data_IF_203338970990
#
_entry.id   IF_203338970990
#
_cell.length_a   1.000
_cell.length_b   1.000
_cell.length_c   1.000
_cell.angle_alpha   90.00
_cell.angle_beta   90.00
_cell.angle_gamma   90.00
#
_symmetry.space_group_name_H-M   'P 1'
#
loop_
_entity.id
_entity.type
_entity.pdbx_description
1 polymer ?
#
# COMPACT_ATOMS: atom_id res chain seq x y z
N UNK A 1 -12.25 -20.82 10.30
CA UNK A 1 -11.42 -21.30 9.31
C UNK A 1 -12.20 -21.79 8.00
N UNK A 2 -13.22 -21.50 7.90
CA UNK A 2 -14.17 -21.69 6.68
C UNK A 2 -14.12 -20.90 5.78
N UNK A 3 -14.26 -19.63 6.60
CA UNK A 3 -14.54 -17.84 5.67
C UNK A 3 -13.36 -17.76 4.90
N UNK A 4 -12.16 -18.17 5.31
CA UNK A 4 -10.47 -18.15 4.33
C UNK A 4 -10.40 -18.51 2.81
N UNK A 5 -11.07 -19.83 3.13
CA UNK A 5 -10.69 -20.52 1.90
C UNK A 5 -11.82 -19.90 0.93
N UNK A 6 -13.05 -19.75 1.13
CA UNK A 6 -13.94 -18.84 0.00
C UNK A 6 -13.58 -17.83 -0.34
N UNK A 7 -13.16 -17.12 0.69
CA UNK A 7 -12.48 -16.04 0.40
C UNK A 7 -11.13 -15.79 -0.97
N UNK A 8 -10.11 -16.68 -0.76
CA UNK A 8 -9.64 -17.23 -1.75
C UNK A 8 -9.53 -17.55 -2.73
N UNK A 9 -11.17 -18.35 -3.17
CA UNK A 9 -11.61 -18.95 -4.15
C UNK A 9 -12.14 -17.69 -5.29
N UNK A 10 -12.88 -16.59 -4.54
CA UNK A 10 -13.16 -15.67 -4.67
C UNK A 10 -12.56 -14.70 -5.45
N UNK A 11 -11.65 -14.40 -4.67
CA UNK A 11 -10.47 -13.31 -5.13
C UNK A 11 -9.38 -13.82 -6.30
N UNK A 12 -9.06 -15.54 -6.20
CA UNK A 12 -8.64 -15.44 -7.39
C UNK A 12 -9.50 -15.95 -9.17
N UNK A 13 -11.00 -15.42 -9.00
CA UNK A 13 -11.65 -15.36 -9.97
C UNK A 13 -11.62 -13.65 -10.57
N UNK A 14 -10.95 -12.70 -9.85
CA UNK A 14 -10.77 -11.60 -10.03
C UNK A 14 -9.78 -10.92 -11.09
N UNK A 15 -10.35 -10.86 -12.32
CA UNK A 15 -9.20 -10.55 -13.39
C UNK A 15 -8.44 -9.18 -12.50
N UNK A 16 -8.85 -8.04 -11.82
CA UNK A 16 -8.00 -7.61 -11.44
C UNK A 16 -6.82 -7.43 -10.40
N UNK A 17 -6.71 -8.39 -9.73
CA UNK A 17 -5.70 -8.81 -9.12
C UNK A 17 -4.49 -9.17 -9.88
N UNK A 18 -4.45 -9.92 -11.32
CA UNK A 18 -3.43 -9.93 -11.99
C UNK A 18 -2.75 -8.56 -12.51
N UNK A 19 -3.87 -8.18 -13.34
CA UNK A 19 -3.85 -6.54 -13.44
C UNK A 19 -3.05 -5.73 -12.87
N UNK A 20 -3.12 -5.61 -11.65
CA UNK A 20 -2.90 -4.46 -10.47
C UNK A 20 -1.24 -5.24 -10.32
N UNK A 21 -1.08 -6.04 -9.80
CA UNK A 21 0.20 -7.06 -9.89
C UNK A 21 1.17 -7.16 -10.84
N UNK A 22 0.70 -7.03 -11.88
CA UNK A 22 1.42 -6.67 -13.73
C UNK A 22 1.42 -5.66 -13.17
N UNK A 23 0.65 -4.39 -13.42
CA UNK A 23 0.91 -2.83 -13.00
C UNK A 23 2.14 -2.33 -12.58
N UNK A 24 2.41 -3.26 -11.04
CA UNK A 24 3.46 -2.86 -10.21
C UNK A 24 4.14 -3.60 -10.31
N UNK A 25 4.54 -4.46 -11.32
CA UNK A 25 5.68 -5.23 -12.38
C UNK A 25 6.31 -4.59 -13.60
N UNK A 26 5.53 -4.05 -14.14
CA UNK A 26 5.93 -3.50 -15.30
C UNK A 26 6.57 -2.17 -14.93
N UNK A 27 5.89 -1.20 -13.76
CA UNK A 27 5.85 -0.04 -13.52
C UNK A 27 6.83 0.34 -12.22
N UNK A 28 7.70 -0.86 -11.38
CA UNK A 28 8.09 -1.11 -10.42
C UNK A 28 9.43 -0.14 -9.96
N UNK A 29 10.04 -0.43 -11.12
CA UNK A 29 11.05 1.15 -11.00
C UNK A 29 10.71 2.26 -11.37
N UNK A 30 9.97 2.41 -12.16
CA UNK A 30 9.55 3.97 -12.96
C UNK A 30 8.63 4.82 -11.42
N UNK A 31 8.23 3.97 -10.50
CA UNK A 31 7.20 4.91 -9.65
C UNK A 31 7.32 4.18 -8.42
N UNK A 32 8.88 3.60 -8.26
CA UNK A 32 9.40 3.29 -6.99
C UNK A 32 8.09 2.48 -6.09
N UNK A 33 7.56 1.04 -6.72
CA UNK A 33 6.62 0.41 -6.55
C UNK A 33 7.56 -0.93 -5.64
N UNK A 34 6.99 -1.06 -4.61
CA UNK A 34 7.11 -2.33 -3.58
C UNK A 34 6.84 -3.48 -4.77
N UNK A 35 8.10 -4.68 -5.09
CA UNK A 35 8.08 -5.81 -5.24
C UNK A 35 6.96 -6.27 -5.26
N UNK A 36 6.06 -6.63 -5.47
CA UNK A 36 4.51 -7.51 -5.14
C UNK A 36 4.13 -8.43 -6.28
N UNK A 37 4.39 -9.97 -5.82
CA UNK A 37 3.98 -10.76 -6.51
C UNK A 37 2.45 -11.47 -6.44
N UNK A 38 1.70 -11.53 -7.24
CA UNK A 38 0.06 -11.81 -7.31
C UNK A 38 -0.33 -12.45 -5.93
N UNK A 39 0.25 -13.87 -5.65
CA UNK A 39 0.25 -14.05 -4.60
C UNK A 39 0.14 -13.37 -3.22
N UNK A 40 1.37 -12.28 -2.84
CA UNK A 40 1.59 -11.40 -2.33
C UNK A 40 0.32 -9.93 -1.94
N UNK A 41 0.07 -9.64 -3.26
CA UNK A 41 -1.42 -9.00 -3.42
C UNK A 41 -2.38 -9.79 -2.57
N UNK A 42 -2.79 -10.93 -2.75
CA UNK A 42 -3.65 -11.71 -2.47
C UNK A 42 -3.84 -12.03 -1.28
N UNK A 43 -2.73 -12.36 -0.53
CA UNK A 43 -2.55 -12.54 0.96
C UNK A 43 -2.59 -11.32 1.69
N UNK A 44 -2.53 -10.08 1.51
CA UNK A 44 -2.46 -8.49 2.11
C UNK A 44 -3.52 -8.12 1.91
N UNK A 45 -4.34 -8.46 0.67
CA UNK A 45 -5.97 -8.27 0.83
C UNK A 45 -6.83 -9.08 1.68
N UNK A 46 -6.26 -10.14 2.18
CA UNK A 46 -7.09 -11.17 2.57
C UNK A 46 -6.84 -10.82 4.17
N UNK A 47 -5.39 -10.46 4.34
CA UNK A 47 -5.24 -9.75 5.60
C UNK A 47 -6.02 -9.52 6.62
N UNK A 48 -6.43 -10.02 7.85
CA UNK A 48 -7.45 -8.90 8.58
C UNK A 48 -6.54 -7.96 9.61
N UNK A 49 -5.30 -7.48 8.89
CA UNK A 49 -4.10 -6.76 9.76
C UNK A 49 -3.73 -7.25 11.07
N UNK A 50 -3.97 -8.18 11.43
CA UNK A 50 -3.45 -9.28 12.58
C UNK A 50 -2.10 -10.15 12.18
N UNK A 51 -2.24 -10.11 10.76
CA UNK A 51 -0.52 -11.09 10.94
C UNK A 51 1.12 -9.82 10.51
N UNK A 52 1.81 -10.39 10.07
CA UNK A 52 2.91 -9.79 10.87
C UNK A 52 3.32 -8.38 9.91
N UNK A 53 3.72 -7.29 10.37
CA UNK A 53 3.20 -6.02 10.07
C UNK A 53 4.40 -5.48 8.77
N UNK A 54 5.09 -6.15 8.22
CA UNK A 54 5.06 -6.46 6.83
C UNK A 54 4.79 -6.16 5.96
N UNK A 55 3.62 -7.86 6.14
CA UNK A 55 2.58 -7.67 5.15
C UNK A 55 1.60 -6.76 4.94
N UNK A 56 0.94 -6.49 6.54
CA UNK A 56 0.03 -5.59 6.82
C UNK A 56 0.25 -4.50 6.51
N UNK A 57 1.20 -3.44 6.14
CA UNK A 57 2.25 -2.39 5.58
C UNK A 57 2.19 -3.12 3.82
N UNK A 58 1.99 -3.78 3.28
CA UNK A 58 1.75 -4.08 1.69
C UNK A 58 1.27 -2.69 0.88
N UNK A 59 -0.28 -3.04 1.70
CA UNK A 59 -1.44 -2.46 0.82
C UNK A 59 -1.40 -1.05 0.45
N UNK A 60 -1.25 -0.16 2.30
CA UNK A 60 -0.89 1.02 2.46
C UNK A 60 0.18 1.59 1.74
N UNK A 61 1.17 0.86 1.83
CA UNK A 61 2.57 1.21 0.85
C UNK A 61 2.52 1.61 -0.50
N UNK A 62 1.84 0.56 -1.35
CA UNK A 62 1.70 0.59 -2.51
C UNK A 62 0.40 1.83 -2.74
N UNK A 63 -0.51 2.07 -2.27
CA UNK A 63 -1.20 3.41 -2.01
C UNK A 63 -0.67 4.54 -1.89
N UNK A 64 0.26 4.87 -0.66
CA UNK A 64 1.08 5.67 -0.64
C UNK A 64 2.02 6.47 -1.84
N UNK A 65 2.72 5.20 -2.18
CA UNK A 65 3.82 5.29 -3.41
C UNK A 65 3.06 6.01 -4.84
N UNK A 66 2.14 5.19 -4.86
CA UNK A 66 0.94 5.83 -6.32
C UNK A 66 0.28 7.49 -5.95
N UNK A 67 -0.16 7.77 -4.48
CA UNK A 67 -0.94 8.88 -4.30
C UNK A 67 0.55 9.82 -4.64
N UNK A 68 1.79 9.55 -4.02
CA UNK A 68 2.86 10.35 -4.08
C UNK A 68 3.11 10.90 -5.86
N UNK A 69 2.73 9.95 -6.45
CA UNK A 69 3.03 9.97 -7.82
C UNK A 69 2.33 10.92 -8.83
N UNK A 70 1.19 11.29 -8.20
CA UNK A 70 -0.06 11.99 -8.62
C UNK A 70 -0.39 13.41 -8.76
N UNK A 71 0.09 13.89 -10.17
CA UNK A 71 0.26 15.52 -10.26
C UNK A 71 -0.99 15.95 -9.47
N UNK A 72 -2.37 15.83 -8.67
CA UNK A 72 -3.21 16.57 -8.02
C UNK A 72 -2.29 16.59 -6.54
N UNK A 73 -1.68 15.76 -6.32
CA UNK A 73 -0.84 15.67 -4.95
C UNK A 73 0.02 16.13 -4.95
N UNK A 74 0.71 16.29 -5.50
CA UNK A 74 2.76 17.17 -6.01
C UNK A 74 2.75 17.56 -4.61
N UNK A 75 1.89 18.94 -4.35
CA UNK A 75 2.20 19.94 -3.52
C UNK A 75 2.24 19.47 -1.91
N UNK A 76 1.50 18.37 -1.65
CA UNK A 76 1.48 17.60 -0.25
C UNK A 76 2.03 16.27 -0.42
N UNK A 77 2.82 15.68 -1.30
CA UNK A 77 3.37 14.29 -2.02
C UNK A 77 4.01 13.76 -0.76
N UNK A 78 5.27 14.96 -0.49
CA UNK A 78 6.26 14.20 1.29
C UNK A 78 5.33 14.46 2.31
N UNK A 79 4.05 14.83 2.57
CA UNK A 79 3.35 14.61 3.86
C UNK A 79 1.94 13.59 3.50
N UNK A 80 2.15 12.61 2.80
CA UNK A 80 1.36 11.06 2.48
C UNK A 80 2.38 10.28 3.45
N UNK A 81 1.72 9.21 4.12
CA UNK A 81 2.70 8.65 5.00
C UNK A 81 1.70 7.26 5.60
N UNK A 82 1.95 5.94 5.71
CA UNK A 82 1.32 5.34 6.07
C UNK A 82 0.19 5.55 6.78
N UNK A 83 0.28 6.30 8.06
CA UNK A 83 -0.39 6.93 9.06
C UNK A 83 -1.82 7.95 8.69
N UNK A 84 -1.40 8.52 7.45
CA UNK A 84 -2.36 9.63 7.30
C UNK A 84 -3.10 9.16 5.40
N UNK A 85 -2.53 8.37 4.78
CA UNK A 85 -2.75 8.25 3.34
C UNK A 85 -4.41 8.03 3.09
N UNK A 86 -5.29 7.86 4.10
CA UNK A 86 -6.40 7.59 3.91
C UNK A 86 -7.48 9.30 3.62
N UNK A 87 -7.35 9.77 4.37
CA UNK A 87 -7.98 11.30 4.49
C UNK A 87 -7.03 11.98 2.78
N UNK A 88 -6.00 11.52 2.24
CA UNK A 88 -5.15 12.17 0.98
C UNK A 88 -6.03 11.05 -0.26
N UNK A 89 -6.04 9.92 0.35
CA UNK A 89 -6.95 8.72 -0.80
C UNK A 89 -8.15 9.12 -1.07
N UNK A 90 -9.06 9.62 -0.31
CA UNK A 90 -10.91 9.88 -0.08
C UNK A 90 -10.53 11.38 -0.64
N UNK A 91 -9.71 12.21 -0.74
CA UNK A 91 -9.82 13.58 -1.07
C UNK A 91 -9.81 13.49 -2.62
N UNK A 92 -8.58 12.52 -3.27
CA UNK A 92 -8.21 11.99 -4.50
C UNK A 92 -9.31 11.34 -5.06
N UNK A 93 -9.87 10.27 -4.62
CA UNK A 93 -10.83 9.42 -5.32
C UNK A 93 -12.09 10.41 -5.77
N UNK A 94 -12.67 11.28 -4.79
CA UNK A 94 -13.35 12.36 -4.89
C UNK A 94 -13.67 13.22 -6.00
N UNK A 95 -12.13 13.55 -6.45
CA UNK A 95 -11.54 14.49 -7.56
C UNK A 95 -11.58 13.30 -8.28
N UNK A 96 -11.20 12.56 -8.32
CA UNK A 96 -10.76 11.66 -10.09
C UNK A 96 -12.30 10.95 -10.25
N UNK A 97 -12.47 10.40 -9.83
CA UNK A 97 -13.66 9.46 -9.71
C UNK A 97 -14.77 10.23 -10.51
N UNK A 98 -14.51 11.60 -10.30
CA UNK A 98 -15.87 12.62 -10.71
C UNK A 98 -15.45 13.07 -12.10
N UNK A 99 -14.18 13.12 -12.20
CA UNK A 99 -13.39 13.64 -13.92
C UNK A 99 -13.65 12.71 -14.96
N UNK A 100 -13.24 11.23 -14.26
CA UNK A 100 -13.76 9.70 -14.89
C UNK A 100 -14.61 9.28 -15.08
N UNK A 101 -15.87 9.85 -14.62
CA UNK A 101 -17.22 9.40 -14.35
C UNK A 101 -17.67 7.91 -13.95
N UNK A 102 -16.39 7.63 -12.87
CA UNK A 102 -16.47 5.93 -12.22
C UNK A 102 -17.25 6.11 -10.82
N UNK A 103 -17.42 4.71 -10.10
CA UNK A 103 -18.18 4.97 -9.40
C UNK A 103 -16.90 4.80 -7.79
N UNK A 104 -16.82 5.45 -6.65
CA UNK A 104 -16.41 6.08 -5.56
C UNK A 104 -16.13 4.85 -4.78
N UNK A 105 -15.66 4.04 -4.63
CA UNK A 105 -15.84 3.00 -3.73
C UNK A 105 -15.24 3.19 -2.59
N UNK A 106 -14.36 4.20 -2.10
CA UNK A 106 -14.31 5.39 -0.62
C UNK A 106 -14.39 6.51 -0.58
N UNK A 107 -16.42 6.39 -0.87
CA UNK A 107 -16.84 7.78 -0.72
C UNK A 107 -17.49 7.76 1.11
N UNK A 108 -17.29 6.95 1.88
CA UNK A 108 -17.65 6.65 3.09
C UNK A 108 -17.06 6.94 4.10
N UNK A 109 -16.72 7.29 5.60
CA UNK A 109 -16.13 7.93 6.75
C UNK A 109 -15.80 6.24 6.94
N UNK A 110 -15.86 5.13 6.26
CA UNK A 110 -15.28 3.94 7.13
C UNK A 110 -13.70 4.01 6.69
N UNK A 111 -12.73 3.61 7.21
CA UNK A 111 -11.84 2.88 7.05
C UNK A 111 -11.03 1.92 6.11
N UNK A 112 -10.37 2.33 5.35
CA UNK A 112 -9.93 1.47 4.04
C UNK A 112 -9.96 -0.17 4.67
N UNK A 113 -9.47 -0.63 5.74
CA UNK A 113 -9.36 -1.78 5.86
C UNK A 113 -10.17 -2.81 6.77
N UNK A 114 -11.20 -1.84 6.68
CA UNK A 114 -13.15 -2.41 7.36
C UNK A 114 -13.58 -2.12 5.83
N UNK A 115 -13.37 -1.87 5.07
CA UNK A 115 -14.00 -2.06 3.58
C UNK A 115 -14.25 -3.96 3.02
N UNK A 116 -14.96 -3.96 2.77
CA UNK A 116 -15.06 -5.40 1.66
C UNK A 116 -13.63 -5.49 0.39
N UNK A 117 -12.97 -6.53 0.37
CA UNK A 117 -11.94 -6.76 -0.36
C UNK A 117 -12.24 -6.41 -1.48
N UNK A 118 -13.40 -6.53 -2.08
CA UNK A 118 -13.65 -6.46 -3.20
C UNK A 118 -13.81 -4.46 -3.26
N UNK A 119 -14.20 -4.10 -2.63
CA UNK A 119 -13.81 -2.44 -2.77
C UNK A 119 -12.67 -2.22 -2.62
N UNK A 120 -11.87 -2.75 -1.81
CA UNK A 120 -10.36 -2.34 -1.22
C UNK A 120 -9.33 -2.80 -2.54
N UNK A 121 -10.26 -3.89 -3.85
CA UNK A 121 -9.31 -4.22 -4.97
C UNK A 121 -9.94 -2.93 -5.91
N UNK A 122 -10.96 -2.81 -6.30
CA UNK A 122 -11.33 -1.96 -6.85
C UNK A 122 -10.92 -0.18 -6.63
N UNK A 123 -10.98 0.19 -5.46
CA UNK A 123 -10.03 1.11 -5.37
C UNK A 123 -8.68 1.37 -5.74
N UNK A 124 -8.22 0.40 -5.62
CA UNK A 124 -6.36 0.01 -5.68
C UNK A 124 -6.05 -0.15 -7.75
N UNK A 125 -6.93 -1.02 -8.23
CA UNK A 125 -7.36 -0.91 -9.52
C UNK A 125 -7.55 0.80 -10.12
N UNK A 126 -8.55 1.59 -9.51
CA UNK A 126 -8.43 2.81 -10.06
C UNK A 126 -7.43 3.47 -9.69
N UNK A 127 -6.94 3.18 -8.51
CA UNK A 127 -5.41 4.18 -8.40
C UNK A 127 -4.78 3.28 -9.54
N UNK A 128 -4.25 2.70 -9.59
CA UNK A 128 -3.33 2.23 -10.66
C UNK A 128 -3.75 3.39 -11.56
N UNK A 129 -4.94 2.83 -12.17
CA UNK A 129 -5.40 4.05 -13.55
C UNK A 129 -5.01 5.11 -13.28
N UNK A 130 -5.32 5.92 -12.81
CA UNK A 130 -5.58 6.81 -12.31
C UNK A 130 -3.82 7.91 -11.96
N UNK A 131 -3.11 7.08 -11.45
CA UNK A 131 -1.68 7.29 -11.46
C UNK A 131 -1.15 7.47 -13.19
N UNK A 132 -1.29 6.67 -14.36
CA UNK A 132 -1.07 6.61 -15.27
C UNK A 132 -1.76 8.43 -16.11
N UNK A 133 -2.13 8.57 -15.66
CA UNK A 133 -3.11 10.36 -16.22
C UNK A 133 -1.81 11.34 -15.56
N UNK A 134 -0.99 11.00 -14.72
CA UNK A 134 -0.01 12.35 -14.58
C UNK A 134 1.48 12.78 -15.43
N UNK A 135 1.75 13.86 -15.61
CA UNK A 135 2.61 14.44 -16.86
C UNK A 135 4.10 13.42 -17.17
N UNK A 136 4.16 12.79 -16.03
CA UNK A 136 5.77 12.24 -16.01
C UNK A 136 5.65 10.84 -16.43
N UNK A 137 4.36 10.11 -16.95
CA UNK A 137 4.30 9.15 -16.94
C UNK A 137 4.26 9.01 -18.89
N UNK A 138 3.89 10.20 -19.44
CA UNK A 138 4.54 9.89 -20.67
C UNK A 138 6.25 10.35 -21.10
N UNK A 139 7.04 10.56 -20.16
CA UNK A 139 8.31 10.77 -20.55
C UNK A 139 8.63 8.93 -20.03
N UNK A 140 8.09 8.15 -19.39
CA UNK A 140 8.20 6.91 -18.83
C UNK A 140 7.64 6.08 -20.13
N UNK A 141 6.65 6.25 -20.54
CA UNK A 141 6.01 5.18 -21.79
C UNK A 141 7.20 5.38 -22.87
N UNK A 142 7.48 6.87 -22.76
CA UNK A 142 8.78 7.12 -24.57
C UNK A 142 9.67 6.27 -24.20
N UNK A 143 10.05 5.80 -23.30
CA UNK A 143 11.08 4.99 -23.18
C UNK A 143 10.92 3.55 -23.50
N UNK A 144 9.05 3.35 -23.63
CA UNK A 144 9.39 1.92 -23.68
C UNK A 144 8.44 1.68 -25.35
N UNK A 145 8.65 -0.03 -25.22
CA UNK A 145 7.39 -0.30 -26.51
C UNK A 145 6.22 -0.54 -26.29
N UNK A 146 5.66 -0.02 -27.33
CA UNK A 146 4.24 0.15 -26.97
C UNK A 146 3.86 -1.67 -27.14
N UNK A 147 4.20 -2.46 -27.54
CA UNK A 147 3.98 -3.99 -27.91
C UNK A 147 4.33 -4.19 -26.15
N UNK A 148 5.24 -3.84 -25.34
CA UNK A 148 5.22 -4.33 -24.39
C UNK A 148 4.96 -4.06 -23.10
N UNK A 149 3.81 -2.89 -23.32
CA UNK A 149 3.18 -2.55 -22.24
C UNK A 149 1.71 -3.51 -22.43
N UNK A 150 1.37 -3.69 -23.60
CA UNK A 150 0.13 -4.34 -23.93
C UNK A 150 0.18 -5.89 -23.55
N UNK A 151 -0.65 -6.51 -22.27
CA UNK A 151 -0.90 -7.74 -21.68
C UNK A 151 -1.92 -8.38 -23.05
N UNK A 152 -1.63 -9.41 -23.76
CA UNK A 152 -2.14 -10.11 -25.08
C UNK A 152 -2.66 -11.53 -24.30
N UNK A 153 -4.04 -11.99 -25.07
CA UNK A 153 -3.86 -13.83 -23.87
C UNK A 153 -2.96 -14.11 -25.42
N UNK A 154 -2.49 -15.19 -24.55
CA UNK A 154 -1.49 -16.21 -25.18
C UNK A 154 -1.85 -17.22 -26.20
N UNK A 155 -3.76 -17.33 -26.72
CA UNK A 155 -4.29 -17.86 -27.39
C UNK A 155 -5.91 -18.17 -26.65
N UNK A 156 -6.34 -18.87 -27.36
CA UNK A 156 -7.96 -19.31 -27.21
C UNK A 156 -8.36 -21.16 -27.68
N UNK A 157 -9.16 -21.35 -26.82
CA UNK A 157 -9.79 -22.80 -26.83
C UNK A 157 -10.70 -23.13 -28.23
N UNK A 158 -11.18 -24.26 -28.42
CA UNK A 158 -12.19 -24.99 -28.99
C UNK A 158 -13.46 -23.86 -28.93
N UNK A 159 -13.57 -23.72 -27.61
CA UNK A 159 -14.99 -22.71 -26.72
C UNK A 159 -14.98 -20.98 -26.42
N UNK A 160 -13.51 -20.77 -27.21
CA UNK A 160 -13.63 -19.42 -27.00
C UNK A 160 -12.97 -18.62 -26.10
N UNK A 161 -12.72 -19.71 -25.12
CA UNK A 161 -11.83 -18.95 -23.90
C UNK A 161 -10.77 -18.46 -24.17
N UNK A 162 -10.42 -17.78 -23.79
CA UNK A 162 -8.82 -16.41 -23.31
C UNK A 162 -8.09 -17.12 -22.17
N UNK A 163 -6.66 -16.85 -22.81
CA UNK A 163 -5.81 -17.86 -22.17
C UNK A 163 -4.65 -16.56 -21.52
N UNK A 164 -4.48 -16.32 -20.32
CA UNK A 164 -3.72 -15.07 -19.97
C UNK A 164 -2.59 -15.42 -19.22
N UNK A 165 -1.23 -15.22 -19.84
CA UNK A 165 -0.78 -14.48 -18.45
C UNK A 165 -0.10 -13.56 -18.51
N UNK A 166 0.10 -12.98 -17.02
CA UNK A 166 0.73 -11.80 -17.26
C UNK A 166 2.24 -11.72 -16.57
N UNK A 167 2.65 -12.36 -15.25
CA UNK A 167 3.89 -12.79 -15.04
C UNK A 167 4.28 -13.70 -14.33
N UNK A 168 5.16 -14.61 -13.42
CA UNK A 168 5.33 -15.18 -12.73
C UNK A 168 4.99 -16.71 -13.31
N UNK A 169 4.21 -17.28 -12.30
CA UNK A 169 3.98 -18.74 -12.58
C UNK A 169 2.43 -19.49 -12.83
N UNK A 170 1.53 -18.43 -12.89
CA UNK A 170 -0.02 -18.26 -13.02
C UNK A 170 -0.73 -17.81 -14.07
N UNK A 171 -1.38 -18.87 -14.95
CA UNK A 171 -1.84 -18.90 -15.93
C UNK A 171 -3.26 -19.26 -15.63
N UNK A 172 -4.44 -17.76 -16.11
CA UNK A 172 -5.40 -17.41 -16.05
C UNK A 172 -6.69 -18.08 -17.43
N UNK A 173 -7.68 -18.52 -17.01
CA UNK A 173 -8.66 -18.66 -18.23
C UNK A 173 -10.04 -17.65 -18.13
N UNK A 174 -10.08 -16.75 -19.10
CA UNK A 174 -11.11 -16.17 -18.85
C UNK A 174 -12.36 -16.81 -20.20
N UNK A 175 -13.22 -17.16 -19.18
CA UNK A 175 -14.32 -17.53 -20.11
C UNK A 175 -15.58 -16.30 -20.68
N UNK A 176 -16.26 -16.46 -21.41
CA UNK A 176 -17.34 -15.45 -21.99
C UNK A 176 -18.38 -16.16 -21.39
N UNK A 177 -19.35 -15.82 -20.89
CA UNK A 177 -20.52 -16.20 -20.19
C UNK A 177 -21.43 -16.14 -21.89
N UNK A 178 -21.90 -17.40 -21.92
CA UNK A 178 -22.87 -17.63 -22.84
C UNK A 178 -23.78 -17.30 -23.06
N UNK A 179 -23.79 -15.94 -22.98
CA UNK A 179 -25.65 -15.62 -23.51
C UNK A 179 -25.62 -16.60 -24.54
N UNK A 180 -27.14 -17.00 -24.35
CA UNK A 180 -27.82 -18.51 -24.30
C UNK A 180 -27.42 -18.16 -26.05
N UNK A 181 -26.92 -19.41 -27.13
CA UNK A 181 -27.16 -19.66 -28.43
C UNK A 181 -28.34 -18.52 -29.36
N UNK A 182 -27.20 -17.59 -29.82
CA UNK A 182 -28.27 -16.84 -30.88
C UNK A 182 -28.31 -18.08 -32.19
N UNK A 183 -29.48 -18.22 -32.16
CA UNK A 183 -30.38 -18.65 -33.06
C UNK A 183 -30.65 -17.58 -34.17
N UNK A 184 -30.31 -18.13 -35.19
CA UNK A 184 -30.67 -16.68 -36.41
C UNK A 184 -31.73 -16.80 -36.17
N UNK A 185 -32.48 -14.82 -35.93
CA UNK A 185 -33.52 -14.76 -37.00
C UNK A 185 -33.55 -13.37 -36.97
N UNK A 186 -33.73 -12.82 -38.47
CA UNK A 186 -34.93 -10.97 -38.29
C UNK A 186 -35.81 -11.23 -37.68
N UNK A 187 -35.99 -9.56 -36.90
CA UNK A 187 -37.72 -9.40 -36.93
C UNK A 187 -37.29 -7.88 -35.79
N UNK A 188 -37.52 -6.65 -36.65
CA UNK A 188 -38.33 -5.88 -36.81
C UNK A 188 -39.29 -5.73 -35.54
N UNK A 189 -39.25 -4.62 -34.28
CA UNK A 189 -40.37 -4.55 -33.07
C UNK A 189 -40.04 -3.97 -32.57
N UNK A 190 -41.34 -2.80 -32.60
CA UNK A 190 -41.08 -1.77 -31.39
C UNK A 190 -42.16 -1.80 -29.65
N UNK A 191 -41.12 -0.67 -28.73
CA UNK A 191 -42.26 -0.12 -28.35
C UNK A 191 -42.54 -1.33 -26.64
N UNK A 192 -42.28 -0.64 -25.63
CA UNK A 192 -42.64 -0.97 -24.26
C UNK A 192 -41.19 0.04 -23.00
N UNK A 193 -42.02 0.92 -22.15
CA UNK A 193 -41.47 0.97 -21.01
C UNK A 193 -42.38 -0.08 -19.84
N UNK A 194 -41.43 -0.21 -18.93
CA UNK A 194 -42.13 -1.00 -17.75
C UNK A 194 -40.79 -1.00 -16.85
N UNK A 195 -41.18 -0.44 -15.57
CA UNK A 195 -40.21 -0.33 -14.21
C UNK A 195 -40.96 -1.25 -13.60
N UNK A 196 -40.07 -2.46 -13.12
CA UNK A 196 -40.09 -3.15 -11.62
C UNK A 196 -39.07 -3.38 -10.80
N UNK A 197 -38.79 -2.50 -9.51
CA UNK A 197 -38.25 -3.09 -8.55
C UNK A 197 -37.51 -4.49 -8.39
N UNK A 198 -36.38 -4.59 -7.62
CA UNK A 198 -36.06 -5.73 -6.46
C UNK A 198 -36.15 -6.71 -6.91
N UNK A 199 -34.70 -7.35 -6.68
CA UNK A 199 -34.05 -8.36 -7.13
C UNK A 199 -32.62 -8.22 -6.78
N UNK A 200 -32.43 -8.65 -5.15
CA UNK A 200 -30.70 -8.68 -4.70
C UNK A 200 -30.34 -9.81 -4.93
N UNK A 201 -29.49 -10.44 -6.14
CA UNK A 201 -28.86 -11.52 -6.61
C UNK A 201 -27.82 -11.47 -6.60
N UNK A 202 -27.38 -12.51 -5.68
CA UNK A 202 -25.79 -13.01 -5.55
C UNK A 202 -24.74 -12.45 -6.68
N UNK A 203 -23.99 -11.62 -6.49
CA UNK A 203 -22.84 -11.49 -8.04
C UNK A 203 -21.80 -12.59 -7.72
N UNK A 204 -21.90 -13.78 -8.13
CA UNK A 204 -20.83 -14.54 -8.07
C UNK A 204 -19.55 -14.61 -9.27
N UNK A 205 -19.08 -14.09 -9.04
CA UNK A 205 -17.46 -13.78 -9.84
C UNK A 205 -17.99 -13.73 -11.30
N UNK A 206 -19.24 -12.66 -11.67
CA UNK A 206 -18.91 -12.38 -12.84
C UNK A 206 -18.24 -11.02 -12.88
N UNK A 207 -17.05 -10.44 -13.60
CA UNK A 207 -16.19 -9.62 -14.33
C UNK A 207 -17.48 -8.30 -14.91
N UNK A 208 -17.26 -7.34 -14.87
CA UNK A 208 -18.22 -6.00 -15.51
C UNK A 208 -18.52 -6.40 -16.64
N UNK A 209 -18.14 -7.51 -17.64
CA UNK A 209 -18.93 -8.10 -18.96
C UNK A 209 -19.57 -8.81 -18.99
N UNK A 210 -19.66 -9.70 -17.99
CA UNK A 210 -20.20 -10.94 -18.23
C UNK A 210 -19.28 -12.55 -18.64
N UNK A 211 -17.92 -11.99 -17.97
CA UNK A 211 -17.01 -13.16 -18.19
C UNK A 211 -16.28 -13.49 -16.68
N UNK A 212 -15.98 -15.12 -16.50
CA UNK A 212 -15.59 -15.57 -15.39
C UNK A 212 -14.02 -15.98 -15.51
N UNK A 213 -13.94 -15.50 -14.45
CA UNK A 213 -11.71 -15.54 -14.88
C UNK A 213 -11.84 -16.89 -13.50
N UNK A 214 -10.61 -17.59 -14.21
CA UNK A 214 -10.27 -18.43 -13.46
C UNK A 214 -8.88 -18.26 -13.44
N UNK A 215 -7.92 -19.49 -12.38
CA UNK A 215 -6.67 -19.56 -12.25
C UNK A 215 -6.43 -21.06 -12.46
N UNK A 216 -5.95 -21.46 -13.83
CA UNK A 216 -5.98 -22.82 -14.05
C UNK A 216 -4.38 -23.65 -14.25
N UNK A 217 -3.58 -22.68 -13.43
CA UNK A 217 -2.26 -23.38 -13.54
C UNK A 217 -1.94 -22.64 -12.03
N UNK A 218 -1.06 -23.76 -11.28
CA UNK A 218 -0.45 -23.06 -10.21
C UNK A 218 1.00 -23.58 -9.79
N UNK A 219 1.22 -24.75 -10.72
CA UNK A 219 2.08 -25.37 -10.48
C UNK A 219 2.99 -25.95 -11.39
N UNK A 220 4.02 -26.48 -12.02
CA UNK A 220 4.87 -26.92 -13.29
C UNK A 220 4.07 -27.75 -13.88
N UNK A 221 3.30 -28.69 -13.33
CA UNK A 221 2.96 -30.12 -13.33
C UNK A 221 0.98 -29.65 -14.34
N UNK A 222 0.48 -28.64 -13.53
CA UNK A 222 -0.46 -28.27 -13.94
C UNK A 222 -0.34 -27.35 -15.93
N UNK A 223 0.67 -26.64 -15.87
CA UNK A 223 1.17 -26.56 -16.69
C UNK A 223 1.34 -27.52 -17.96
N UNK A 224 2.09 -28.18 -17.89
CA UNK A 224 2.62 -29.74 -18.34
C UNK A 224 0.99 -30.16 -18.67
N UNK A 225 0.11 -30.42 -17.61
CA UNK A 225 -1.35 -31.19 -17.87
C UNK A 225 -2.06 -30.39 -18.99
N UNK A 226 -1.81 -29.11 -19.01
CA UNK A 226 -2.66 -28.33 -20.00
C UNK A 226 -2.55 -28.19 -20.94
N UNK A 227 -0.96 -28.38 -21.46
CA UNK A 227 0.01 -28.43 -22.65
C UNK A 227 -0.78 -29.67 -23.11
N UNK A 228 -0.75 -30.90 -22.66
CA UNK A 228 -0.92 -32.35 -22.62
C UNK A 228 -2.16 -32.73 -23.47
N UNK A 229 -3.18 -32.04 -22.70
CA UNK A 229 -4.46 -31.80 -23.35
C UNK A 229 -4.90 -30.99 -24.08
N UNK A 230 -4.00 -30.00 -24.82
CA UNK A 230 -4.13 -29.51 -26.78
C UNK A 230 -3.29 -30.32 -27.28
N UNK A 231 -1.83 -31.28 -26.88
CA UNK A 231 -1.34 -31.62 -27.68
C UNK A 231 -1.78 -32.36 -28.95
N UNK A 232 -3.08 -32.84 -28.83
CA UNK A 232 -3.70 -34.35 -29.87
C UNK A 232 -4.85 -33.75 -30.15
N UNK A 233 -5.56 -31.91 -30.08
CA UNK A 233 -6.39 -31.26 -30.36
C UNK A 233 -6.77 -31.41 -32.18
N UNK A 234 -7.61 -31.46 -32.62
CA UNK A 234 -7.90 -31.08 -33.84
C UNK A 234 -8.43 -29.95 -34.47
N UNK A 235 -8.29 -29.30 -33.26
CA UNK A 235 -9.15 -27.63 -33.34
C UNK A 235 -7.48 -26.48 -33.27
N UNK A 236 -8.16 -25.63 -34.52
CA UNK A 236 -6.75 -24.87 -35.06
C UNK A 236 -6.27 -24.13 -33.77
N UNK A 237 -7.25 -23.00 -32.83
CA UNK A 237 -6.77 -22.82 -31.87
C UNK A 237 -5.99 -23.54 -30.83
N UNK A 238 -6.56 -24.19 -30.45
CA UNK A 238 -5.89 -25.36 -29.26
C UNK A 238 -4.49 -25.73 -29.69
N UNK A 239 -4.66 -25.91 -31.25
CA UNK A 239 -3.00 -26.41 -31.18
C UNK A 239 -2.05 -25.29 -31.58
N UNK A 240 -2.56 -23.97 -31.91
CA UNK A 240 -1.65 -22.61 -31.80
C UNK A 240 -1.34 -22.66 -30.26
N UNK A 241 -2.29 -22.53 -29.45
CA UNK A 241 -2.43 -22.43 -27.92
C UNK A 241 -1.34 -23.39 -27.18
N UNK A 242 -1.03 -24.40 -27.89
CA UNK A 242 0.03 -25.99 -27.36
C UNK A 242 1.20 -25.20 -27.16
N UNK A 243 1.45 -25.35 -29.38
CA UNK A 243 2.59 -24.58 -29.68
C UNK A 243 3.41 -23.58 -29.15
N UNK A 244 2.65 -22.62 -28.91
CA UNK A 244 2.86 -21.47 -27.62
C UNK A 244 3.57 -21.71 -26.32
N UNK A 245 2.70 -23.00 -25.89
CA UNK A 245 2.87 -23.07 -24.16
C UNK A 245 4.20 -24.03 -24.61
N UNK A 246 4.07 -25.04 -25.39
CA UNK A 246 5.63 -26.07 -25.85
C UNK A 246 6.45 -25.44 -25.70
N UNK A 247 6.56 -24.52 -26.73
CA UNK A 247 7.96 -23.83 -27.51
C UNK A 247 8.46 -22.86 -26.21
N UNK A 248 7.66 -21.75 -26.24
CA UNK A 248 8.03 -20.44 -25.05
C UNK A 248 8.27 -20.34 -23.59
N UNK A 249 7.25 -21.30 -22.98
CA UNK A 249 6.99 -20.98 -21.84
C UNK A 249 7.39 -22.89 -20.87
N UNK A 250 7.02 -24.12 -21.67
CA UNK A 250 7.31 -24.67 -20.68
C UNK A 250 8.66 -25.40 -20.66
N UNK A 251 9.65 -25.04 -21.81
CA UNK A 251 11.23 -24.98 -21.02
C UNK A 251 11.51 -24.28 -20.37
N UNK A 252 10.88 -23.01 -19.87
CA UNK A 252 11.72 -22.38 -18.89
C UNK A 252 10.65 -22.02 -17.41
N UNK A 253 9.45 -22.77 -17.69
CA UNK A 253 8.69 -23.03 -16.35
C UNK A 253 9.60 -23.51 -15.57
N UNK A 254 10.53 -24.33 -15.29
CA UNK A 254 11.20 -25.15 -13.79
C UNK A 254 12.29 -24.25 -13.15
N UNK A 255 12.66 -22.69 -14.29
CA UNK A 255 13.48 -22.04 -14.06
C UNK A 255 12.99 -20.81 -13.19
N UNK A 256 11.24 -20.18 -13.70
CA UNK A 256 10.75 -19.36 -13.15
C UNK A 256 10.21 -19.72 -11.64
N UNK A 257 9.81 -21.23 -11.90
CA UNK A 257 9.69 -21.81 -10.65
C UNK A 257 10.69 -22.15 -9.10
N UNK A 258 11.70 -22.18 -9.83
CA UNK A 258 13.04 -22.07 -9.00
C UNK A 258 13.34 -20.44 -8.29
N UNK A 259 12.99 -19.48 -9.28
CA UNK A 259 13.43 -18.30 -9.21
C UNK A 259 12.08 -17.53 -8.32
N UNK A 260 10.83 -17.96 -8.11
CA UNK A 260 9.97 -17.78 -7.17
C UNK A 260 9.78 -17.90 -6.33
N UNK A 261 10.69 -19.08 -5.63
CA UNK A 261 10.63 -19.99 -4.41
C UNK A 261 11.99 -19.25 -3.77
N UNK A 262 13.12 -18.62 -5.06
CA UNK A 262 13.92 -18.24 -3.87
C UNK A 262 13.92 -17.22 -3.88
N UNK A 263 13.10 -16.05 -4.06
CA UNK A 263 12.28 -14.60 -4.21
C UNK A 263 11.66 -14.57 -2.87
N UNK A 264 10.87 -15.69 -3.23
CA UNK A 264 10.08 -16.11 -1.54
C UNK A 264 10.64 -16.01 -0.15
N UNK A 265 11.77 -17.15 -0.26
CA UNK A 265 12.40 -17.10 0.80
C UNK A 265 13.45 -16.26 1.21
N UNK A 266 14.23 -15.59 0.19
CA UNK A 266 14.78 -14.18 0.43
C UNK A 266 14.23 -12.61 0.95
N UNK A 267 12.77 -12.95 0.52
CA UNK A 267 11.66 -11.85 1.63
C UNK A 267 11.32 -12.43 2.80
N UNK A 268 11.25 -13.81 3.12
CA UNK A 268 11.30 -13.90 4.20
C UNK A 268 12.61 -14.02 5.39
N UNK A 269 13.55 -14.44 5.17
CA UNK A 269 14.77 -13.75 5.57
C UNK A 269 14.82 -12.40 5.62
N UNK A 270 14.67 -11.06 5.02
CA UNK A 270 14.42 -9.80 4.81
C UNK A 270 13.72 -9.60 6.14
N UNK A 271 12.21 -9.64 6.02
CA UNK A 271 11.24 -9.51 7.09
C UNK A 271 12.07 -10.00 8.47
N UNK A 272 12.35 -11.07 8.72
CA UNK A 272 13.31 -11.84 10.16
C UNK A 272 14.26 -10.79 10.15
N UNK A 273 15.13 -10.39 9.47
CA UNK A 273 16.79 -9.32 9.75
C UNK A 273 16.01 -7.99 10.15
N UNK A 274 14.45 -7.33 9.76
CA UNK A 274 14.02 -5.96 9.67
C UNK A 274 13.44 -5.70 11.32
N UNK A 275 12.72 -7.20 12.06
CA UNK A 275 11.90 -7.42 12.86
C UNK A 275 13.34 -7.56 14.21
N UNK A 276 14.33 -8.02 13.72
CA UNK A 276 15.72 -8.12 14.92
C UNK A 276 16.33 -7.06 14.83
N UNK A 277 16.33 -5.94 13.90
CA UNK A 277 17.11 -4.87 13.85
C UNK A 277 16.77 -4.07 14.36
N UNK A 278 14.80 -3.87 14.35
CA UNK A 278 13.95 -2.91 15.46
C UNK A 278 14.52 -3.75 16.44
N UNK A 279 13.57 -4.35 17.35
CA UNK A 279 14.38 -5.23 18.04
C UNK A 279 15.20 -4.46 19.31
N UNK A 280 16.64 -4.71 18.60
CA UNK A 280 17.77 -4.35 18.98
C UNK A 280 17.70 -2.83 19.23
N UNK A 281 17.12 -2.27 18.34
CA UNK A 281 17.27 -0.40 18.60
C UNK A 281 16.38 0.46 19.27
N UNK A 282 15.35 -0.28 19.29
CA UNK A 282 14.03 -0.25 20.75
C UNK A 282 14.57 -0.59 22.05
N UNK A 283 15.38 -1.73 22.19
CA UNK A 283 16.57 -2.36 23.28
C UNK A 283 17.40 -0.97 23.65
N UNK A 284 17.86 -0.67 22.52
CA UNK A 284 19.20 0.35 22.63
C UNK A 284 18.47 1.59 23.39
N UNK A 285 17.65 2.27 22.74
CA UNK A 285 16.73 3.33 22.86
C UNK A 285 16.21 3.45 24.16
N UNK A 286 15.28 2.10 24.89
CA UNK A 286 15.43 1.83 26.30
C UNK A 286 16.21 2.14 27.56
N UNK A 287 17.58 1.71 26.85
CA UNK A 287 19.18 1.83 27.57
C UNK A 287 19.75 2.54 27.80
N UNK A 288 19.17 3.58 26.64
CA UNK A 288 19.75 5.09 26.46
C UNK A 288 19.11 5.97 27.30
N UNK A 289 17.72 5.70 27.48
CA UNK A 289 16.45 6.74 28.23
C UNK A 289 17.06 6.50 29.98
N UNK A 290 17.06 5.25 30.02
CA UNK A 290 17.18 5.02 31.54
C UNK A 290 18.34 5.28 31.70
N UNK A 291 19.91 5.18 31.31
CA UNK A 291 20.84 6.02 31.13
C UNK A 291 21.19 7.90 31.68
N UNK A 292 19.91 8.58 30.87
CA UNK A 292 19.73 9.62 30.74
C UNK A 292 18.48 10.54 31.86
N UNK A 293 17.92 9.47 32.27
CA UNK A 293 17.17 9.19 33.77
C UNK A 293 17.79 9.22 34.77
N UNK A 294 19.13 7.95 34.89
CA UNK A 294 20.20 8.21 36.13
C UNK A 294 21.20 9.13 36.15
N UNK A 295 21.43 10.29 34.72
CA UNK A 295 22.27 11.10 35.08
C UNK A 295 21.56 12.11 35.40
N UNK A 296 20.21 12.24 34.46
CA UNK A 296 19.28 13.19 35.66
C UNK A 296 19.30 13.34 36.94
N UNK A 297 18.99 12.08 37.28
CA UNK A 297 18.92 12.03 39.43
C UNK A 297 19.93 12.21 39.61
N UNK A 298 21.20 12.03 39.33
CA UNK A 298 22.54 12.27 39.70
C UNK A 298 22.82 13.74 39.97
N UNK A 299 22.44 14.19 38.65
CA UNK A 299 22.76 15.72 38.92
C UNK A 299 21.56 16.49 39.39
N UNK A 300 20.42 16.00 39.65
CA UNK A 300 19.40 16.60 40.83
C UNK A 300 20.09 16.41 42.23
N UNK A 301 20.77 15.01 42.30
CA UNK A 301 20.99 14.89 43.68
C UNK A 301 22.43 15.40 44.18
N UNK A 302 23.32 15.96 42.54
CA UNK A 302 24.47 16.42 43.34
C UNK A 302 24.57 18.02 43.80
N UNK A 303 23.39 18.81 42.65
CA UNK A 303 22.44 20.42 43.10
C UNK A 303 22.13 20.50 44.48
N UNK A 304 20.94 18.91 44.34
CA UNK A 304 20.55 19.23 46.02
C UNK A 304 22.31 19.40 47.17
N UNK A 305 22.98 18.28 46.94
CA UNK A 305 24.17 18.26 48.03
C UNK A 305 24.84 19.50 47.69
N UNK A 306 25.11 19.80 46.98
CA UNK A 306 25.99 21.75 46.10
C UNK A 306 24.82 22.76 47.32
N UNK A 307 23.56 22.61 47.31
CA UNK A 307 22.89 23.58 47.93
C UNK A 307 23.01 23.34 49.62
N UNK A 308 23.26 21.90 50.02
CA UNK A 308 23.36 21.76 51.66
C UNK A 308 24.80 21.86 52.02
N UNK A 309 25.71 21.77 51.01
CA UNK A 309 27.71 22.41 51.84
C UNK A 309 27.45 23.81 51.45
N UNK A 310 27.20 24.74 51.04
CA UNK A 310 27.23 25.60 50.97
C UNK A 310 27.77 26.56 52.09
N UNK A 311 29.10 27.18 52.27
CA UNK A 311 29.39 27.66 53.39
C UNK A 311 28.27 29.22 54.32
N UNK A 312 28.18 28.70 55.27
CA UNK A 312 28.13 30.08 56.32
C UNK A 312 28.43 31.29 56.06
N UNK A 313 30.12 31.62 55.33
CA UNK A 313 30.34 32.54 54.89
C UNK A 313 29.69 33.56 53.88
N UNK A 314 29.38 32.74 53.02
CA UNK A 314 28.60 33.99 51.74
C UNK A 314 27.31 34.44 52.50
N UNK A 315 26.73 33.75 53.28
CA UNK A 315 25.73 34.30 54.10
C UNK A 315 25.85 36.22 54.77
N UNK A 316 26.68 35.45 55.24
CA UNK A 316 27.41 36.53 56.59
C UNK A 316 28.30 37.66 55.72
N UNK A 317 28.72 37.74 54.39
CA UNK A 317 29.27 38.79 53.92
C UNK A 317 27.94 39.31 52.37
N UNK A 318 27.14 38.75 52.95
CA UNK A 318 25.86 39.33 51.83
C UNK A 318 25.09 40.22 53.07
N UNK A 319 24.55 40.33 54.43
CA UNK A 319 24.48 40.22 54.77
C UNK A 319 24.85 41.77 55.48
N UNK A 320 26.20 41.87 55.58
CA UNK A 320 27.07 42.65 55.94
C UNK A 320 27.14 43.91 54.82
N UNK A 321 27.36 43.56 53.36
CA UNK A 321 26.76 44.46 52.47
C UNK A 321 25.53 44.75 52.43
N UNK A 322 25.03 44.17 52.71
CA UNK A 322 23.32 44.84 52.70
C UNK A 322 23.07 46.09 53.96
N UNK A 323 23.64 45.79 55.29
CA UNK A 323 23.89 46.52 56.25
C UNK A 323 24.95 48.07 56.12
N UNK A 324 25.68 47.74 55.35
CA UNK A 324 26.52 48.83 54.97
C UNK A 324 25.65 49.65 53.90
N UNK A 325 25.40 49.23 52.57
CA UNK A 325 24.33 49.81 52.21
C UNK A 325 23.64 51.20 52.49
N UNK A 326 22.39 49.82 53.82
CA UNK A 326 21.70 50.59 54.27
C UNK A 326 21.62 51.42 55.17
N UNK A 327 23.17 51.95 55.72
CA UNK A 327 23.96 53.01 56.74
C UNK A 327 24.29 54.39 55.38
N UNK A 328 24.82 53.69 54.65
CA UNK A 328 25.53 54.62 53.47
C UNK A 328 23.65 55.49 53.06
N UNK A 329 22.42 55.08 52.67
CA UNK A 329 21.58 55.17 52.89
C UNK A 329 20.65 56.18 53.25
N UNK A 330 20.81 55.75 54.54
CA UNK A 330 20.26 56.81 56.05
C UNK A 330 21.21 57.75 56.03
N UNK A 331 22.78 57.81 55.71
CA UNK A 331 23.43 58.97 55.92
C UNK A 331 23.00 59.64 55.02
N UNK A 332 23.20 59.02 53.82
CA UNK A 332 22.67 60.35 52.78
C UNK A 332 21.24 61.17 52.71
N UNK A 333 20.28 60.34 53.19
CA UNK A 333 19.08 60.76 53.99
C UNK A 333 18.97 62.15 54.95
N UNK A 334 19.95 61.75 56.12
CA UNK A 334 20.20 62.75 57.01
C UNK A 334 21.12 64.05 56.36
N UNK A 335 22.11 63.72 55.89
CA UNK A 335 22.89 64.53 55.11
C UNK A 335 21.41 66.01 54.20
N UNK A 336 21.04 65.00 53.36
CA UNK A 336 19.95 65.84 52.60
C UNK A 336 19.24 66.35 53.17
N UNK A 337 18.42 65.82 54.42
CA UNK A 337 17.94 66.47 55.48
C UNK A 337 18.36 68.04 56.08
N UNK A 338 19.70 67.77 56.20
CA UNK A 338 20.16 69.01 57.01
C UNK A 338 20.62 70.08 56.12
N UNK A 339 20.55 69.87 54.78
CA UNK A 339 20.97 70.58 53.67
C UNK A 339 19.37 71.52 53.04
N UNK A 340 18.31 70.64 53.15
CA UNK A 340 16.99 70.95 53.20
C UNK A 340 16.86 72.19 54.40
N UNK A 341 17.19 71.86 55.45
CA UNK A 341 16.95 72.61 56.68
C UNK A 341 17.80 74.29 56.54
N UNK A 342 18.77 74.29 55.78
CA UNK A 342 19.95 75.44 55.52
C UNK A 342 19.73 76.15 54.28
N UNK A 343 18.45 75.66 53.66
CA UNK A 343 17.75 76.58 52.80
C UNK A 343 16.45 76.94 52.94
N UNK A 344 15.84 77.31 53.93
CA UNK A 344 14.54 77.81 54.71
C UNK A 344 14.85 78.91 55.65
#
# INVERSE_FOLDING_TARGET
MVSTFIGLLDIQSWWEIPCISHFCSLFSSAFDLPDIDIEDLESALLSDGTSDEDQVALVPELIVRLLKGCDALQTVAKEITHSNYQMFLRRFLRQQCRLHQTENHFDTDIDFQSLPVRKRLHILHDLCHFRLDSVDVQVILSNLEADSLRVEPLGYDAKNSGYWYFYGTRLYREDKATGGAASSSSGSGSGGAGASTGGASNSKGIGSNGTVWQVICFTEEDWQNLAAKFKTSTNAKERELFNILDDNFLPKLPQLFRERERLRRRKLLQVRNSSRIRNIAELKARQEEERQRRERENLYQDRQNAHWLAPPQQQQQQQQQQQQQQQQQQSQQRTRRRLARQCS
#
